data_IF_962422866600
#
_entry.id   IF_962422866600
#
_cell.length_a   1.000
_cell.length_b   1.000
_cell.length_c   1.000
_cell.angle_alpha   90.00
_cell.angle_beta   90.00
_cell.angle_gamma   90.00
#
_symmetry.space_group_name_H-M   'P 1'
#
loop_
_entity.id
_entity.type
_entity.pdbx_description
1 polymer ?
#
# COMPACT_ATOMS: atom_id res chain seq x y z
N UNK A 1 3.14 -28.63 -23.20
CA UNK A 1 1.99 -28.38 -23.49
C UNK A 1 0.70 -28.34 -22.46
N UNK A 2 0.17 -27.51 -22.46
CA UNK A 2 -1.53 -27.96 -21.65
C UNK A 2 -1.15 -27.68 -20.10
N UNK A 3 -1.76 -26.97 -19.45
CA UNK A 3 -2.92 -26.43 -19.17
C UNK A 3 -3.17 -24.60 -18.86
N UNK A 4 -3.35 -24.09 -19.31
CA UNK A 4 -3.69 -22.56 -19.08
C UNK A 4 -5.71 -22.81 -19.46
N UNK A 5 -6.24 -22.86 -18.23
CA UNK A 5 -7.60 -22.92 -18.24
C UNK A 5 -8.82 -22.21 -17.01
N UNK A 6 -8.74 -21.23 -16.85
CA UNK A 6 -10.59 -20.96 -16.37
C UNK A 6 -10.11 -19.95 -14.97
N UNK A 7 -10.11 -18.90 -14.92
CA UNK A 7 -10.49 -17.66 -14.20
C UNK A 7 -10.92 -16.55 -14.84
N UNK A 8 -12.19 -17.24 -15.81
CA UNK A 8 -12.60 -15.95 -16.09
C UNK A 8 -14.26 -16.26 -15.31
N UNK A 9 -14.98 -15.62 -15.08
CA UNK A 9 -16.44 -15.01 -14.50
C UNK A 9 -17.03 -15.74 -12.71
N UNK A 10 -16.49 -14.36 -12.47
CA UNK A 10 -17.40 -14.60 -11.21
C UNK A 10 -17.06 -12.97 -10.37
N UNK A 11 -17.51 -12.22 -11.05
CA UNK A 11 -17.46 -10.93 -10.46
C UNK A 11 -18.63 -10.04 -10.96
N UNK A 12 -19.67 -10.36 -11.71
CA UNK A 12 -20.56 -9.68 -12.62
C UNK A 12 -21.73 -9.88 -11.89
N UNK A 13 -22.55 -10.48 -11.06
CA UNK A 13 -24.08 -10.95 -10.77
C UNK A 13 -24.37 -10.70 -9.97
N UNK A 14 -23.95 -9.41 -8.68
CA UNK A 14 -24.47 -9.03 -7.58
C UNK A 14 -24.90 -7.79 -7.64
N UNK A 15 -24.76 -7.20 -8.53
CA UNK A 15 -25.94 -5.54 -8.92
C UNK A 15 -26.80 -5.18 -9.90
N UNK A 16 -27.46 -6.58 -10.36
CA UNK A 16 -28.70 -6.28 -11.00
C UNK A 16 -29.81 -7.14 -10.48
N UNK A 17 -30.24 -7.37 -9.52
CA UNK A 17 -31.52 -7.94 -8.47
C UNK A 17 -32.01 -7.11 -8.02
N UNK A 18 -32.60 -5.78 -8.60
CA UNK A 18 -33.94 -5.26 -7.41
C UNK A 18 -34.37 -4.09 -7.64
N UNK A 19 -34.77 -4.04 -9.19
CA UNK A 19 -36.04 -3.43 -9.98
C UNK A 19 -36.89 -4.00 -10.71
N UNK A 20 -38.08 -4.74 -10.58
CA UNK A 20 -38.91 -5.21 -11.14
C UNK A 20 -39.77 -5.96 -10.49
N UNK A 21 -40.51 -5.41 -9.08
CA UNK A 21 -41.75 -5.93 -8.64
C UNK A 21 -42.54 -4.69 -7.83
N UNK A 22 -43.54 -3.49 -8.37
CA UNK A 22 -44.22 -3.05 -7.63
C UNK A 22 -44.85 -2.23 -8.82
N UNK A 23 -45.53 -2.85 -9.95
CA UNK A 23 -46.85 -2.44 -10.50
C UNK A 23 -48.08 -3.84 -10.33
N UNK A 24 -49.09 -3.07 -9.73
CA UNK A 24 -49.87 -3.32 -9.65
C UNK A 24 -50.97 -3.85 -8.06
N UNK A 25 -51.72 -3.19 -7.55
CA UNK A 25 -52.46 -3.60 -6.98
C UNK A 25 -52.73 -2.50 -5.45
N UNK A 26 -53.84 -1.58 -4.75
CA UNK A 26 -54.76 -1.09 -4.45
C UNK A 26 -54.65 0.26 -4.13
N UNK A 27 -55.85 0.47 -4.84
CA UNK A 27 -56.02 2.39 -4.86
C UNK A 27 -57.44 2.60 -3.64
N UNK A 28 -57.36 1.38 -2.69
CA UNK A 28 -58.00 1.83 -1.38
C UNK A 28 -57.75 1.75 -0.01
N UNK A 29 -55.94 1.69 0.14
CA UNK A 29 -55.44 1.66 1.22
C UNK A 29 -55.14 2.75 1.85
N UNK A 30 -55.14 3.83 0.96
CA UNK A 30 -54.52 5.33 1.19
C UNK A 30 -54.80 6.16 1.87
N UNK A 31 -56.05 6.05 2.41
CA UNK A 31 -57.03 7.16 3.46
C UNK A 31 -56.96 6.99 5.10
N UNK A 32 -55.80 6.09 5.23
CA UNK A 32 -55.62 6.03 6.59
C UNK A 32 -54.09 6.02 7.17
N UNK A 33 -53.04 6.42 6.28
CA UNK A 33 -51.72 6.60 6.76
C UNK A 33 -52.06 8.28 6.83
N UNK A 34 -51.39 8.34 8.19
CA UNK A 34 -51.26 10.33 8.73
C UNK A 34 -49.96 10.58 7.37
N UNK A 35 -50.00 11.70 7.76
CA UNK A 35 -49.39 12.75 6.56
C UNK A 35 -47.92 12.20 7.13
N UNK A 36 -47.12 12.02 6.09
CA UNK A 36 -46.20 11.28 5.95
C UNK A 36 -44.92 12.31 6.93
N UNK A 37 -44.23 11.75 8.17
CA UNK A 37 -43.27 12.66 8.88
C UNK A 37 -42.42 13.14 7.50
N UNK A 38 -42.28 14.21 7.46
CA UNK A 38 -41.25 15.10 6.94
C UNK A 38 -40.04 14.73 7.45
N UNK A 39 -39.28 13.83 7.08
CA UNK A 39 -37.98 13.49 7.84
C UNK A 39 -37.11 14.75 7.28
N UNK A 40 -36.55 15.58 7.94
CA UNK A 40 -35.56 16.41 7.70
C UNK A 40 -34.34 15.54 7.37
N UNK A 41 -34.17 15.40 6.30
CA UNK A 41 -33.27 14.88 5.81
C UNK A 41 -31.56 15.44 6.25
N UNK A 42 -31.52 15.24 7.44
CA UNK A 42 -29.72 15.93 7.19
C UNK A 42 -28.64 15.91 6.51
N UNK A 43 -28.45 16.72 5.90
CA UNK A 43 -27.81 17.46 4.81
C UNK A 43 -26.35 16.79 5.57
N UNK A 44 -25.62 15.49 5.40
CA UNK A 44 -24.40 15.33 5.75
C UNK A 44 -23.55 15.21 4.46
N UNK A 45 -22.59 14.26 4.90
CA UNK A 45 -21.73 14.40 3.70
C UNK A 45 -22.04 13.44 2.47
N UNK A 46 -22.17 13.88 1.16
CA UNK A 46 -22.46 12.67 -0.19
C UNK A 46 -21.90 11.40 -0.44
N UNK A 47 -22.39 11.10 -1.10
CA UNK A 47 -21.62 9.68 -1.98
C UNK A 47 -21.32 10.24 -3.19
N UNK A 48 -20.15 10.15 -3.23
CA UNK A 48 -19.44 10.28 -4.51
C UNK A 48 -18.30 9.51 -5.17
N UNK A 49 -17.72 9.12 -6.34
CA UNK A 49 -16.74 9.09 -6.73
C UNK A 49 -15.74 10.03 -6.17
N UNK A 50 -14.79 9.72 -6.19
CA UNK A 50 -12.92 10.47 -6.37
C UNK A 50 -12.04 10.07 -6.57
N UNK A 51 -10.82 10.95 -6.88
CA UNK A 51 -9.62 11.04 -7.32
C UNK A 51 -8.45 11.66 -6.12
N UNK A 52 -7.69 10.87 -5.67
CA UNK A 52 -6.97 11.12 -4.97
C UNK A 52 -5.43 11.21 -5.04
N UNK A 53 -4.34 12.03 -4.41
CA UNK A 53 -2.99 11.66 -4.22
C UNK A 53 -2.78 11.70 -3.00
N UNK A 54 -1.79 11.09 -2.63
CA UNK A 54 -0.85 11.04 -1.28
C UNK A 54 0.59 11.19 -1.71
N UNK A 55 0.97 11.94 -0.48
CA UNK A 55 2.66 11.82 -0.60
C UNK A 55 2.72 10.84 1.21
N UNK A 56 3.87 9.58 1.45
CA UNK A 56 4.08 8.80 1.95
C UNK A 56 5.76 9.02 2.69
N UNK A 57 5.61 8.95 3.59
CA UNK A 57 6.80 8.62 4.40
C UNK A 57 6.46 7.61 5.28
N UNK A 58 8.12 6.52 5.19
CA UNK A 58 7.36 5.41 6.65
C UNK A 58 9.12 4.67 6.40
N UNK A 59 9.12 3.60 6.61
CA UNK A 59 9.66 2.78 7.31
C UNK A 59 9.83 1.59 6.48
N UNK A 60 11.12 1.59 5.52
CA UNK A 60 11.40 0.16 5.08
C UNK A 60 12.66 -0.99 5.85
N UNK A 61 13.00 -1.94 5.53
CA UNK A 61 13.93 -3.11 6.05
C UNK A 61 14.22 -4.10 4.86
N UNK A 62 15.40 -3.88 4.81
CA UNK A 62 15.77 -4.95 4.00
C UNK A 62 17.03 -5.85 4.89
N UNK A 63 16.94 -7.34 4.82
CA UNK A 63 17.13 -8.49 5.59
C UNK A 63 17.99 -9.23 4.89
N UNK A 64 19.56 -9.19 4.75
CA UNK A 64 20.68 -9.27 4.58
C UNK A 64 21.25 -10.82 4.59
N UNK A 65 21.22 -11.92 4.19
CA UNK A 65 21.77 -13.01 4.84
C UNK A 65 22.62 -13.94 3.93
N UNK A 66 24.04 -13.70 4.56
CA UNK A 66 25.21 -14.06 3.49
C UNK A 66 25.92 -15.11 3.61
N UNK A 67 26.19 -16.12 3.24
CA UNK A 67 26.87 -17.12 4.03
C UNK A 67 28.56 -16.98 3.98
N UNK A 68 28.98 -17.56 4.62
CA UNK A 68 30.90 -18.13 4.77
C UNK A 68 31.62 -17.24 3.14
N UNK A 69 32.84 -16.72 3.65
CA UNK A 69 33.43 -16.48 3.00
C UNK A 69 33.79 -17.44 1.44
N UNK A 70 34.05 -18.88 2.67
CA UNK A 70 34.41 -20.50 1.93
C UNK A 70 33.31 -21.19 0.67
N UNK A 71 31.85 -20.06 0.99
CA UNK A 71 30.72 -20.69 -0.02
C UNK A 71 30.99 -19.99 -1.23
N UNK A 72 30.62 -20.48 -2.02
CA UNK A 72 30.33 -20.21 -3.41
C UNK A 72 29.39 -19.15 -4.03
N UNK A 73 28.83 -19.28 -2.68
CA UNK A 73 27.27 -18.04 -2.76
C UNK A 73 27.56 -16.43 -1.96
N UNK A 74 28.76 -16.19 -1.51
CA UNK A 74 29.62 -15.44 -0.58
C UNK A 74 29.23 -13.87 -1.57
N UNK A 75 29.06 -13.34 -1.03
CA UNK A 75 28.53 -11.64 -1.45
C UNK A 75 29.05 -10.82 -0.82
N UNK A 76 30.79 -10.52 -1.63
CA UNK A 76 31.86 -10.02 -0.45
C UNK A 76 31.25 -8.57 0.22
N UNK A 77 30.19 -7.99 -0.78
CA UNK A 77 30.13 -6.88 -0.11
C UNK A 77 28.94 -6.53 1.23
N UNK A 78 28.28 -8.03 1.74
CA UNK A 78 28.03 -8.12 2.90
C UNK A 78 28.45 -8.37 3.59
N UNK A 79 28.03 -8.53 4.75
CA UNK A 79 28.79 -8.95 6.13
C UNK A 79 28.45 -10.64 6.46
N UNK A 80 29.35 -11.70 6.44
CA UNK A 80 29.05 -12.76 6.55
C UNK A 80 27.92 -12.66 7.60
N UNK A 81 27.07 -13.49 7.80
CA UNK A 81 25.82 -13.79 8.44
C UNK A 81 24.36 -12.98 7.91
N UNK A 82 23.68 -12.80 8.94
CA UNK A 82 22.47 -12.43 8.97
C UNK A 82 22.47 -10.54 9.48
N UNK A 83 22.35 -9.41 8.22
CA UNK A 83 21.81 -8.39 8.77
C UNK A 83 21.20 -7.33 8.09
N UNK A 84 20.41 -6.33 9.21
CA UNK A 84 19.46 -6.18 8.81
C UNK A 84 19.79 -4.29 8.56
N UNK A 85 19.33 -3.74 7.70
CA UNK A 85 19.51 -2.38 7.52
C UNK A 85 17.92 -1.80 7.56
N UNK A 86 17.74 -1.19 8.24
CA UNK A 86 16.70 0.19 8.04
C UNK A 86 16.51 1.46 6.84
N UNK A 87 15.55 1.83 6.23
CA UNK A 87 15.88 2.81 5.53
C UNK A 87 14.30 3.48 5.54
N UNK A 88 14.72 5.39 5.95
CA UNK A 88 12.91 5.67 5.24
C UNK A 88 13.06 5.45 4.17
N UNK A 89 11.84 5.66 3.60
CA UNK A 89 10.74 5.41 2.68
C UNK A 89 10.04 6.65 2.09
N UNK A 90 10.05 7.10 1.69
CA UNK A 90 9.05 8.14 0.71
C UNK A 90 8.65 8.06 -0.48
N UNK A 91 7.55 8.16 -1.21
CA UNK A 91 6.34 8.21 -2.02
C UNK A 91 5.36 8.94 -2.57
N UNK A 92 5.11 8.60 -3.36
CA UNK A 92 3.81 9.13 -3.70
C UNK A 92 2.40 8.09 -3.85
N UNK A 93 1.35 8.21 -3.29
CA UNK A 93 0.19 7.25 -4.10
C UNK A 93 -1.09 7.92 -4.79
N UNK A 94 -1.92 7.37 -5.49
CA UNK A 94 -2.62 7.39 -6.60
C UNK A 94 -4.13 6.86 -5.64
N UNK A 95 -4.88 7.19 -5.81
CA UNK A 95 -6.11 7.00 -5.48
C UNK A 95 -7.63 6.84 -6.08
N UNK A 96 -8.40 6.40 -6.69
CA UNK A 96 -9.53 6.27 -7.57
C UNK A 96 -10.72 5.53 -6.84
N UNK A 97 -11.76 5.71 -6.90
CA UNK A 97 -12.72 5.19 -5.84
C UNK A 97 -14.39 5.97 -5.88
N UNK A 98 -14.99 5.22 -5.09
CA UNK A 98 -16.04 5.60 -4.58
C UNK A 98 -16.26 5.45 -3.23
N UNK A 99 -17.02 6.38 -2.64
CA UNK A 99 -17.43 6.52 -1.52
C UNK A 99 -19.03 6.78 -1.33
N UNK A 100 -19.56 5.81 0.02
CA UNK A 100 -21.46 5.46 0.02
C UNK A 100 -20.85 5.69 1.33
N UNK A 101 -22.48 6.73 1.93
CA UNK A 101 -22.88 6.25 3.45
C UNK A 101 -24.07 6.27 3.30
N UNK A 102 -24.19 5.16 4.33
CA UNK A 102 -25.80 4.31 5.01
C UNK A 102 -26.44 5.55 5.94
N UNK A 103 -27.79 5.16 5.55
CA UNK A 103 -28.67 5.77 6.82
C UNK A 103 -28.72 7.24 6.69
N UNK A 104 -30.02 7.64 7.17
CA UNK A 104 -30.59 8.78 7.24
C UNK A 104 -29.25 10.02 7.73
N UNK A 105 -28.75 9.81 8.79
CA UNK A 105 -27.49 10.56 9.08
C UNK A 105 -26.39 10.84 8.55
N UNK A 106 -25.87 9.70 7.93
CA UNK A 106 -24.79 9.46 7.12
C UNK A 106 -23.23 9.41 8.16
N UNK A 107 -23.49 9.24 9.02
CA UNK A 107 -22.55 8.52 10.06
C UNK A 107 -21.46 7.39 9.96
N UNK A 108 -22.12 6.67 9.05
CA UNK A 108 -21.45 5.22 8.84
C UNK A 108 -21.34 5.38 7.27
N UNK A 109 -19.94 4.77 6.74
CA UNK A 109 -20.17 4.66 5.48
C UNK A 109 -19.08 3.54 5.23
N UNK A 110 -18.70 3.60 3.66
CA UNK A 110 -17.91 3.02 2.69
C UNK A 110 -17.04 3.27 2.09
N UNK A 111 -15.67 3.00 2.01
CA UNK A 111 -15.09 3.62 0.43
C UNK A 111 -14.40 2.12 0.22
N UNK A 112 -14.39 2.27 -1.24
CA UNK A 112 -13.99 1.11 -2.20
C UNK A 112 -12.89 2.35 -3.43
N UNK A 113 -12.09 1.59 -3.58
CA UNK A 113 -11.30 2.34 -4.36
C UNK A 113 -10.22 0.86 -5.05
N UNK A 114 -9.37 1.37 -6.07
CA UNK A 114 -8.32 1.13 -6.31
C UNK A 114 -7.07 2.20 -6.07
N UNK A 115 -5.82 1.59 -5.81
CA UNK A 115 -5.02 2.44 -5.59
C UNK A 115 -3.46 1.99 -6.08
N UNK A 116 -2.38 2.95 -6.81
CA UNK A 116 -1.24 2.73 -7.08
C UNK A 116 -0.20 3.79 -5.71
N UNK A 117 1.17 3.22 -5.25
CA UNK A 117 2.06 3.30 -4.27
C UNK A 117 3.07 3.37 -4.91
N UNK A 118 3.72 4.22 -5.11
CA UNK A 118 5.34 4.55 -5.33
C UNK A 118 6.25 4.72 -4.15
N UNK A 119 7.08 4.02 -3.68
CA UNK A 119 7.97 4.29 -2.62
C UNK A 119 9.67 4.47 -3.25
N UNK A 120 10.14 5.19 -2.59
CA UNK A 120 11.85 5.32 -2.80
C UNK A 120 12.40 5.11 -1.23
N UNK A 121 13.51 4.03 -0.85
CA UNK A 121 14.07 3.98 -0.17
C UNK A 121 15.52 3.80 -0.26
N UNK A 122 16.50 4.08 0.18
CA UNK A 122 18.16 4.02 0.39
C UNK A 122 18.80 3.24 1.52
N UNK A 123 18.78 1.91 1.05
CA UNK A 123 19.56 0.87 2.34
C UNK A 123 20.85 1.22 2.42
N UNK A 124 21.51 1.29 3.57
CA UNK A 124 23.01 0.95 3.63
C UNK A 124 23.57 2.73 3.77
N UNK A 125 22.88 3.53 3.38
CA UNK A 125 23.44 5.20 2.91
C UNK A 125 24.35 5.50 4.47
N UNK A 126 23.97 4.96 5.51
CA UNK A 126 24.62 5.41 6.76
C UNK A 126 25.73 4.49 7.26
N UNK A 127 26.15 2.87 5.89
CA UNK A 127 27.17 2.34 6.07
C UNK A 127 28.38 2.85 5.24
N UNK A 128 29.06 3.07 7.09
CA UNK A 128 30.59 3.92 6.31
C UNK A 128 31.74 2.34 6.22
N UNK A 129 32.01 2.47 4.71
CA UNK A 129 32.22 1.38 4.32
C UNK A 129 33.89 2.02 3.86
N UNK A 130 35.05 1.19 4.45
CA UNK A 130 36.74 1.06 4.24
C UNK A 130 36.58 1.12 2.73
N UNK A 131 37.54 1.72 2.06
CA UNK A 131 37.66 1.20 0.37
C UNK A 131 37.94 -0.42 0.00
N UNK A 132 38.57 -0.87 1.54
CA UNK A 132 38.27 -2.36 1.35
C UNK A 132 37.24 -3.47 1.96
N UNK A 133 36.13 -2.72 1.78
CA UNK A 133 35.02 -3.33 2.18
C UNK A 133 34.85 -4.23 3.78
N UNK A 134 35.65 -3.32 4.40
CA UNK A 134 35.27 -3.35 6.18
C UNK A 134 34.77 -2.84 6.80
N UNK A 135 33.63 -2.74 7.58
CA UNK A 135 33.05 -1.56 8.55
C UNK A 135 34.13 -1.07 9.37
N UNK A 136 34.25 0.63 9.39
CA UNK A 136 35.16 1.24 10.01
C UNK A 136 34.71 1.29 11.52
N UNK A 137 35.85 1.05 12.02
CA UNK A 137 36.77 0.83 13.30
C UNK A 137 35.93 2.20 14.16
N UNK A 138 35.44 2.59 15.48
CA UNK A 138 35.12 3.76 15.74
C UNK A 138 35.87 4.87 16.30
N UNK A 139 37.24 4.58 16.18
CA UNK A 139 38.56 5.71 16.38
C UNK A 139 39.61 5.42 14.77
N UNK A 140 39.25 4.83 14.24
CA UNK A 140 40.44 5.22 12.62
C UNK A 140 39.77 6.06 11.72
N UNK A 141 40.39 6.89 10.99
CA UNK A 141 39.82 8.02 9.67
C UNK A 141 39.97 7.06 8.60
N UNK A 142 38.52 6.58 8.52
CA UNK A 142 37.93 5.94 7.87
C UNK A 142 37.87 7.10 6.33
N UNK A 143 38.89 7.00 5.55
CA UNK A 143 38.54 7.16 3.90
C UNK A 143 37.44 7.76 3.17
N UNK A 144 36.97 8.56 3.48
CA UNK A 144 35.30 8.76 3.13
C UNK A 144 35.07 8.67 1.42
N UNK A 145 35.38 7.83 0.78
CA UNK A 145 34.51 7.77 -0.17
C UNK A 145 33.46 6.96 0.45
N UNK A 146 32.12 8.45 0.46
CA UNK A 146 30.90 8.08 0.27
C UNK A 146 30.48 7.34 -0.63
N UNK A 147 31.35 5.93 -1.00
CA UNK A 147 30.91 5.27 -2.38
C UNK A 147 29.40 4.84 -2.69
N UNK A 148 28.44 5.99 -3.17
CA UNK A 148 26.93 5.74 -3.41
C UNK A 148 26.43 4.54 -3.57
N UNK A 149 26.94 3.73 -3.21
CA UNK A 149 26.49 2.37 -2.86
C UNK A 149 25.13 1.81 -2.05
N UNK A 150 24.77 2.76 -2.10
CA UNK A 150 23.44 2.57 -1.61
C UNK A 150 22.66 1.90 -2.46
N UNK A 151 22.10 0.77 -1.75
CA UNK A 151 21.60 -0.39 -2.32
C UNK A 151 20.07 0.62 -2.57
N UNK A 152 19.85 1.61 -3.42
CA UNK A 152 18.73 1.93 -4.27
C UNK A 152 17.56 0.74 -4.38
N UNK A 153 16.36 1.53 -3.63
CA UNK A 153 15.13 0.28 -4.05
C UNK A 153 14.37 1.58 -4.46
N UNK A 154 13.35 0.91 -5.45
CA UNK A 154 11.78 0.78 -5.68
C UNK A 154 11.07 0.50 -5.25
N UNK A 155 9.82 1.04 -4.84
CA UNK A 155 8.62 -0.13 -4.59
C UNK A 155 7.52 0.83 -4.98
N UNK A 156 6.62 -0.73 -5.99
CA UNK A 156 5.03 -0.55 -6.06
C UNK A 156 4.49 -1.32 -5.60
N UNK A 157 3.74 -0.75 -5.04
CA UNK A 157 1.88 -1.54 -4.24
C UNK A 157 0.73 -0.94 -4.95
N UNK A 158 0.24 -1.75 -5.56
CA UNK A 158 -1.12 -1.42 -6.38
C UNK A 158 -2.19 -2.49 -6.03
N UNK A 159 -3.06 -2.02 -6.39
CA UNK A 159 -4.32 -3.04 -5.49
C UNK A 159 -5.84 -2.66 -5.56
N UNK A 160 -6.54 -3.08 -4.68
CA UNK A 160 -7.49 -2.39 -3.95
C UNK A 160 -7.59 -2.80 -2.67
N UNK A 161 -8.64 -1.72 -2.51
CA UNK A 161 -9.18 -1.25 -1.28
C UNK A 161 -10.65 -1.03 -0.40
N UNK A 162 -10.52 -1.67 0.60
CA UNK A 162 -12.09 -1.28 0.66
C UNK A 162 -12.05 -0.66 2.76
N UNK A 163 -12.29 0.64 2.99
CA UNK A 163 -12.21 1.60 4.41
C UNK A 163 -13.50 1.67 4.57
N UNK A 164 -14.20 1.42 5.96
CA UNK A 164 -14.98 1.87 6.73
C UNK A 164 -15.16 3.46 6.84
N UNK A 165 -16.15 4.13 7.32
CA UNK A 165 -15.67 5.72 7.33
C UNK A 165 -16.73 5.24 8.56
N UNK A 166 -16.35 6.28 9.63
CA UNK A 166 -17.14 6.92 10.42
C UNK A 166 -17.04 8.41 10.82
N UNK A 167 -18.06 8.91 10.34
CA UNK A 167 -18.13 11.00 11.05
C UNK A 167 -18.10 10.69 12.11
N UNK A 168 -17.43 11.72 12.97
CA UNK A 168 -17.99 12.20 14.19
C UNK A 168 -18.58 13.51 14.55
N UNK A 169 -18.03 14.12 13.22
CA UNK A 169 -19.01 15.74 13.10
C UNK A 169 -19.25 15.15 11.31
N UNK A 170 -20.79 16.15 11.28
CA UNK A 170 -21.37 15.53 10.16
C UNK A 170 -22.30 16.25 9.71
N UNK A 171 -21.86 17.90 9.67
CA UNK A 171 -22.67 18.95 8.81
C UNK A 171 -22.04 18.77 7.42
N UNK A 172 -23.06 20.39 7.12
CA UNK A 172 -23.17 20.08 5.60
C UNK A 172 -22.00 20.45 4.46
N UNK A 173 -21.70 21.21 5.26
CA UNK A 173 -20.46 21.59 4.62
C UNK A 173 -18.68 21.14 4.89
N UNK A 174 -18.90 20.61 6.54
CA UNK A 174 -17.80 20.08 6.55
C UNK A 174 -18.14 18.27 7.83
N UNK A 175 -17.27 17.83 7.32
CA UNK A 175 -16.88 16.73 8.42
C UNK A 175 -16.32 16.46 8.75
N UNK A 176 -15.70 15.76 9.25
CA UNK A 176 -14.97 14.90 10.45
C UNK A 176 -14.69 13.80 11.21
N UNK A 177 -13.74 12.67 10.84
CA UNK A 177 -14.31 11.39 10.94
C UNK A 177 -13.11 10.35 10.90
N UNK A 178 -13.33 9.14 11.12
CA UNK A 178 -11.89 8.18 11.28
C UNK A 178 -12.11 7.34 9.90
N UNK A 179 -11.20 6.50 9.61
CA UNK A 179 -11.35 5.34 8.45
C UNK A 179 -10.84 4.08 8.90
N UNK A 180 -10.83 3.12 9.20
CA UNK A 180 -10.10 1.91 9.01
C UNK A 180 -10.66 0.53 7.82
N UNK A 181 -9.81 0.43 7.40
CA UNK A 181 -9.70 -0.54 6.30
C UNK A 181 -8.76 -1.27 6.09
N UNK A 182 -8.65 -2.03 4.80
CA UNK A 182 -7.83 -3.38 4.24
C UNK A 182 -7.72 -3.14 2.83
N UNK A 183 -6.45 -3.67 2.41
CA UNK A 183 -6.06 -3.51 0.98
C UNK A 183 -5.63 -5.22 0.69
N UNK A 184 -5.66 -5.19 -0.52
CA UNK A 184 -5.08 -6.55 -1.39
C UNK A 184 -4.68 -5.66 -2.52
N UNK A 185 -2.95 -6.19 -2.66
CA UNK A 185 -2.08 -5.79 -3.42
C UNK A 185 -1.13 -6.70 -4.05
N UNK A 186 -0.29 -6.53 -4.86
CA UNK A 186 0.92 -6.88 -5.41
C UNK A 186 1.78 -5.65 -4.79
N UNK A 187 2.87 -6.32 -4.77
CA UNK A 187 4.34 -5.36 -3.90
C UNK A 187 4.98 -6.12 -5.17
N UNK A 188 6.00 -4.84 -5.73
CA UNK A 188 6.98 -5.10 -6.47
C UNK A 188 7.96 -4.20 -6.58
N UNK A 189 9.20 -5.10 -5.98
CA UNK A 189 10.15 -4.21 -5.46
C UNK A 189 11.44 -4.03 -6.95
N UNK A 190 12.14 -2.89 -6.84
CA UNK A 190 13.14 -2.92 -8.04
C UNK A 190 14.39 -2.36 -7.56
N UNK A 191 15.94 -2.86 -7.94
CA UNK A 191 16.25 -2.37 -6.91
C UNK A 191 18.10 -2.80 -7.63
N UNK A 192 19.12 -1.98 -6.72
CA UNK A 192 20.48 -2.13 -7.67
C UNK A 192 21.43 -3.79 -7.66
N UNK A 193 20.64 -4.11 -6.20
CA UNK A 193 21.36 -5.40 -5.63
C UNK A 193 20.73 -6.22 -7.23
N UNK A 194 19.73 -6.35 -7.32
CA UNK A 194 18.87 -7.42 -7.98
C UNK A 194 19.81 -7.43 -9.90
N UNK A 195 19.74 -6.04 -10.28
CA UNK A 195 20.40 -5.88 -11.47
C UNK A 195 21.65 -5.91 -11.25
N UNK A 196 22.22 -6.22 -10.34
CA UNK A 196 23.56 -6.47 -9.88
C UNK A 196 24.26 -7.63 -10.15
N UNK A 197 23.37 -8.50 -9.23
CA UNK A 197 23.46 -9.72 -9.09
C UNK A 197 22.89 -10.47 -10.94
N UNK A 198 22.25 -9.84 -11.55
CA UNK A 198 22.24 -10.05 -13.10
C UNK A 198 22.65 -9.90 -14.00
N UNK A 199 23.47 -9.01 -13.53
CA UNK A 199 24.92 -8.48 -15.43
C UNK A 199 26.28 -8.58 -14.66
N UNK A 200 26.30 -8.98 -13.31
CA UNK A 200 28.19 -8.63 -12.98
C UNK A 200 28.36 -10.29 -12.06
N UNK A 201 27.60 -10.79 -11.42
CA UNK A 201 27.47 -11.70 -10.94
C UNK A 201 28.61 -12.98 -11.19
N UNK A 202 29.06 -13.83 -11.11
CA UNK A 202 29.79 -15.08 -11.01
C UNK A 202 28.15 -15.93 -11.31
N UNK A 203 27.20 -15.81 -10.63
CA UNK A 203 26.14 -16.85 -10.75
C UNK A 203 24.96 -16.37 -11.59
N UNK A 204 25.31 -15.91 -13.33
CA UNK A 204 24.51 -15.40 -14.22
C UNK A 204 24.55 -16.94 -15.13
N UNK A 205 25.20 -18.27 -14.43
CA UNK A 205 25.03 -19.53 -15.03
C UNK A 205 24.40 -20.58 -14.15
N UNK A 206 24.05 -19.96 -12.92
CA UNK A 206 23.06 -21.00 -12.14
C UNK A 206 21.93 -20.12 -11.78
N UNK A 207 21.06 -20.88 -12.38
CA UNK A 207 19.24 -21.01 -11.75
C UNK A 207 18.78 -20.55 -10.46
N UNK A 208 18.67 -19.25 -10.30
CA UNK A 208 18.50 -18.38 -9.47
C UNK A 208 16.69 -17.75 -9.40
N UNK A 209 16.34 -17.85 -8.51
CA UNK A 209 14.94 -17.07 -8.53
C UNK A 209 14.60 -15.90 -7.91
N UNK A 210 14.44 -14.94 -8.97
CA UNK A 210 14.19 -13.29 -8.34
C UNK A 210 12.59 -13.39 -8.33
N UNK A 211 11.44 -13.02 -7.15
CA UNK A 211 10.42 -12.88 -6.99
C UNK A 211 10.17 -11.45 -6.69
N UNK A 212 10.56 -10.32 -7.58
CA UNK A 212 10.59 -9.20 -7.24
C UNK A 212 8.81 -8.35 -7.15
N UNK A 213 7.59 -9.35 -7.53
CA UNK A 213 6.07 -9.39 -7.26
C UNK A 213 5.75 -10.29 -6.03
N UNK A 214 5.39 -9.58 -5.34
CA UNK A 214 4.70 -10.72 -4.19
C UNK A 214 3.23 -9.99 -3.78
N UNK A 215 2.40 -11.26 -3.62
CA UNK A 215 1.08 -10.70 -2.84
C UNK A 215 1.49 -9.84 -1.71
N UNK A 216 0.44 -8.80 -1.22
CA UNK A 216 0.69 -7.90 -0.20
C UNK A 216 -1.03 -7.66 0.87
N UNK A 217 -1.02 -8.04 1.78
CA UNK A 217 -2.21 -7.53 2.29
C UNK A 217 -1.63 -6.30 3.58
N UNK A 218 -2.80 -5.10 3.72
CA UNK A 218 -2.20 -4.47 4.21
C UNK A 218 -4.04 -3.77 5.06
N UNK A 219 -2.85 -3.34 6.41
CA UNK A 219 -4.26 -2.71 7.05
C UNK A 219 -3.79 -0.62 6.82
N UNK A 220 -5.15 -0.15 6.82
CA UNK A 220 -5.17 1.27 6.69
C UNK A 220 -5.71 1.84 7.43
N UNK A 221 -5.89 2.71 8.24
CA UNK A 221 -6.61 3.90 9.52
C UNK A 221 -6.02 4.86 9.11
N UNK A 222 -6.71 5.36 10.07
CA UNK A 222 -6.59 7.19 9.91
C UNK A 222 -7.69 8.08 10.24
N UNK A 223 -7.62 9.34 10.30
CA UNK A 223 -8.37 10.33 10.20
C UNK A 223 -8.83 10.93 9.11
N UNK A 224 -9.67 11.58 8.95
CA UNK A 224 -10.12 12.38 7.11
C UNK A 224 -11.29 13.75 7.76
N UNK A 225 -10.85 14.85 7.07
CA UNK A 225 -11.84 15.70 6.72
C UNK A 225 -12.43 16.17 5.46
N UNK A 226 -13.46 16.51 5.36
CA UNK A 226 -13.66 17.15 4.07
C UNK A 226 -14.72 18.55 4.14
N UNK A 227 -14.46 19.37 3.45
CA UNK A 227 -14.69 20.23 3.84
C UNK A 227 -15.23 21.10 2.34
N UNK A 228 -16.30 21.48 2.48
CA UNK A 228 -17.09 22.03 1.34
C UNK A 228 -18.24 20.73 0.61
N UNK A 229 -17.85 20.80 -0.67
CA UNK A 229 -18.62 20.06 -1.54
C UNK A 229 -17.67 18.88 -1.94
N UNK A 230 -16.47 19.41 -2.82
CA UNK A 230 -15.26 18.16 -3.38
C UNK A 230 -14.03 18.13 -2.44
N UNK A 231 -13.76 18.71 -1.56
CA UNK A 231 -12.43 18.55 -0.73
C UNK A 231 -12.50 17.58 0.22
N UNK A 232 -11.89 16.66 0.23
CA UNK A 232 -11.31 15.79 1.58
C UNK A 232 -9.53 15.47 1.58
N UNK A 233 -9.39 15.73 2.99
CA UNK A 233 -8.44 15.34 3.33
C UNK A 233 -7.92 14.05 4.07
N UNK A 234 -7.28 13.37 4.21
CA UNK A 234 -6.83 12.22 5.03
C UNK A 234 -5.46 12.26 5.74
N UNK A 235 -5.12 11.76 6.76
CA UNK A 235 -4.26 11.29 7.76
C UNK A 235 -4.20 10.36 7.81
N UNK A 236 -3.39 9.26 7.48
CA UNK A 236 -3.16 7.79 7.51
C UNK A 236 -2.74 7.32 7.98
N UNK A 237 -2.04 5.73 8.41
CA UNK A 237 -0.83 5.15 7.95
C UNK A 237 -1.67 3.65 7.64
N UNK A 238 -0.40 2.68 6.82
CA UNK A 238 -0.84 1.97 5.95
C UNK A 238 0.36 0.83 6.39
N UNK A 239 -0.17 -0.17 6.33
CA UNK A 239 0.42 -1.48 7.67
C UNK A 239 0.68 -2.71 6.79
N UNK A 240 1.73 -2.75 5.77
CA UNK A 240 1.89 -4.02 4.97
C UNK A 240 1.85 -5.32 6.54
N UNK A 241 1.61 -6.68 5.86
CA UNK A 241 1.77 -7.75 7.01
C UNK A 241 2.82 -9.05 6.06
N UNK A 242 3.05 -8.73 4.91
CA UNK A 242 3.81 -9.64 4.71
C UNK A 242 5.39 -9.69 4.25
N UNK A 243 6.25 -10.38 3.89
CA UNK A 243 7.80 -9.78 3.85
C UNK A 243 7.71 -10.17 2.38
N UNK A 244 8.47 -9.69 1.35
CA UNK A 244 8.86 -9.72 0.12
C UNK A 244 10.68 -10.55 0.38
N UNK A 245 10.41 -11.80 -0.10
CA UNK A 245 11.04 -12.45 -0.36
C UNK A 245 12.33 -12.02 -1.95
N UNK A 246 12.96 -11.14 -2.07
CA UNK A 246 13.01 -10.57 -3.19
C UNK A 246 14.28 -11.73 -4.09
N UNK A 247 15.02 -12.80 -3.41
CA UNK A 247 16.18 -13.33 -3.72
C UNK A 247 16.52 -14.63 -2.44
N UNK A 248 16.62 -15.56 -2.90
CA UNK A 248 16.82 -16.99 -2.49
C UNK A 248 17.37 -17.63 -3.01
N UNK A 249 19.21 -18.13 -2.79
CA UNK A 249 19.41 -19.09 -3.51
C UNK A 249 21.14 -19.63 -2.83
N UNK A 250 21.15 -20.81 -2.43
CA UNK A 250 21.75 -20.94 -1.50
C UNK A 250 21.53 -20.81 0.16
N UNK A 251 22.64 -20.31 0.65
CA UNK A 251 22.58 -19.80 2.00
C UNK A 251 22.50 -18.01 1.90
N UNK A 252 22.19 -17.38 0.99
CA UNK A 252 22.29 -16.02 0.48
C UNK A 252 20.96 -15.60 0.18
N UNK A 253 20.15 -14.84 0.92
CA UNK A 253 18.81 -14.43 0.46
C UNK A 253 18.83 -12.97 0.61
N UNK A 254 17.96 -11.88 0.02
CA UNK A 254 17.49 -10.64 0.39
C UNK A 254 15.95 -10.35 0.59
N UNK A 255 15.53 -10.34 1.54
CA UNK A 255 14.49 -9.91 1.94
C UNK A 255 13.71 -8.33 1.84
N UNK A 256 12.65 -7.76 1.44
CA UNK A 256 12.43 -6.68 1.83
C UNK A 256 11.13 -6.68 2.44
N UNK A 257 11.14 -5.72 3.08
CA UNK A 257 9.85 -5.54 4.12
C UNK A 257 9.67 -3.59 4.21
N UNK A 258 8.09 -2.97 3.49
CA UNK A 258 8.21 -2.09 4.31
C UNK A 258 7.13 -2.06 5.36
N UNK A 259 7.72 -1.39 6.62
CA UNK A 259 7.05 -1.27 7.89
C UNK A 259 6.18 -1.19 7.99
N UNK A 260 5.43 0.40 8.02
CA UNK A 260 4.96 1.21 7.54
C UNK A 260 4.67 2.63 6.96
N UNK A 261 3.67 3.19 6.56
CA UNK A 261 4.16 4.71 5.81
C UNK A 261 2.74 5.34 6.04
N UNK A 262 3.29 6.19 7.05
CA UNK A 262 2.38 7.62 7.36
C UNK A 262 1.86 8.03 5.94
N UNK A 263 1.01 8.75 5.65
CA UNK A 263 0.77 9.86 4.50
C UNK A 263 -0.08 10.80 5.01
N UNK A 264 -0.08 11.49 3.81
CA UNK A 264 -1.17 13.18 3.90
C UNK A 264 -2.08 12.50 2.75
N UNK A 265 -3.26 12.79 2.54
CA UNK A 265 -3.63 12.69 1.29
C UNK A 265 -4.77 13.73 1.18
N UNK A 266 -4.66 14.42 -0.02
CA UNK A 266 -5.95 15.04 -0.54
C UNK A 266 -6.52 14.03 -1.35
N UNK A 267 -7.94 14.43 -1.71
CA UNK A 267 -9.26 13.79 -2.91
C UNK A 267 -10.32 14.60 -2.91
N UNK A 268 -10.68 14.76 -4.18
CA UNK A 268 -10.86 15.51 -4.98
C UNK A 268 -12.71 14.59 -5.15
N UNK A 269 -13.82 15.06 -4.61
CA UNK A 269 -15.08 14.30 -4.89
C UNK A 269 -15.78 14.94 -5.86
N UNK A 270 -16.72 14.33 -6.79
CA UNK A 270 -16.82 14.86 -8.10
C UNK A 270 -18.40 14.53 -7.97
#
# INVERSE_FOLDING_TARGET
>A
MKKFVVFKTLCLSVVLGNSLLAAEGSTEVQKQLGKPKEYKVVKGEKNAWYLGISYQVGQASQSVKNPPKSSEFNYPKFPVGKTDYLAVMQGLGLTVGYKQFFGQKRWFGARYYGFMDYGHAVFGANALTSDNGGACKLNEPCATKVGTMGNLSDMFTYGVGIDTLYNVINKEDASFGFFLGVQIAGNSWGNTTGAFLETKSPYKHTSYSLDPAIFQFLFNLGIRTHIGQHQEFDFGVKIPTINVYYFNHGNLSFTYRRQYSLYVGYRYNF
#
